data_IF_004465377912
#
_entry.id   IF_004465377912
#
_cell.length_a   1.000
_cell.length_b   1.000
_cell.length_c   1.000
_cell.angle_alpha   90.00
_cell.angle_beta   90.00
_cell.angle_gamma   90.00
#
_symmetry.space_group_name_H-M   'P 1'
#
loop_
_entity.id
_entity.type
_entity.pdbx_description
1 polymer ?
#
# COMPACT_ATOMS: atom_id res chain seq x y z
N UNK A 1 -9.44 5.23 -59.51
CA UNK A 1 -8.99 3.41 -59.48
C UNK A 1 -7.77 3.48 -58.21
N UNK A 2 -8.41 2.18 -57.43
CA UNK A 2 -8.84 1.06 -57.22
C UNK A 2 -8.54 -0.02 -57.02
N UNK A 3 -8.80 -0.93 -56.09
CA UNK A 3 -8.67 -1.80 -55.29
C UNK A 3 -7.31 -1.59 -54.43
N UNK A 4 -7.07 -3.00 -53.54
CA UNK A 4 -7.73 -3.32 -52.52
C UNK A 4 -6.82 -4.58 -51.88
N UNK A 5 -6.65 -4.51 -50.40
CA UNK A 5 -6.63 -5.84 -50.01
C UNK A 5 -7.11 -5.78 -48.32
N UNK A 6 -8.50 -6.72 -47.84
CA UNK A 6 -8.93 -7.75 -46.96
C UNK A 6 -9.00 -7.36 -45.34
N UNK A 7 -10.08 -7.26 -44.86
CA UNK A 7 -10.70 -7.91 -43.41
C UNK A 7 -11.17 -9.30 -43.96
N UNK A 8 -10.92 -9.35 -42.52
CA UNK A 8 -11.67 -11.05 -42.08
C UNK A 8 -12.49 -10.72 -40.89
N UNK A 9 -14.27 -11.10 -41.19
CA UNK A 9 -15.17 -11.50 -40.38
C UNK A 9 -15.04 -12.87 -40.82
N UNK A 10 -15.24 -13.90 -39.35
CA UNK A 10 -16.04 -15.16 -39.12
C UNK A 10 -17.86 -15.11 -38.71
N UNK A 11 -18.56 -15.81 -39.38
CA UNK A 11 -19.71 -15.86 -38.68
C UNK A 11 -19.72 -17.09 -37.97
N UNK A 12 -21.07 -16.65 -37.01
CA UNK A 12 -21.60 -17.68 -36.16
C UNK A 12 -22.26 -18.91 -37.30
N UNK A 13 -22.30 -20.49 -36.59
CA UNK A 13 -23.34 -21.76 -37.56
C UNK A 13 -23.70 -22.35 -36.58
N UNK A 14 -24.89 -22.77 -36.11
CA UNK A 14 -25.26 -23.25 -35.26
C UNK A 14 -25.77 -25.01 -35.70
N UNK A 15 -25.98 -26.39 -35.32
CA UNK A 15 -26.90 -26.54 -35.64
C UNK A 15 -27.68 -27.16 -34.97
N UNK A 16 -29.37 -27.79 -35.12
CA UNK A 16 -30.49 -28.14 -33.79
C UNK A 16 -30.63 -29.90 -34.80
N UNK A 17 -31.73 -30.45 -33.54
CA UNK A 17 -32.39 -31.86 -33.77
C UNK A 17 -31.37 -32.71 -33.36
N UNK A 18 -32.41 -33.32 -32.08
CA UNK A 18 -33.83 -33.71 -31.95
C UNK A 18 -34.13 -34.57 -31.10
N UNK A 19 -35.71 -34.18 -30.26
CA UNK A 19 -36.54 -35.25 -29.59
C UNK A 19 -36.43 -36.34 -28.88
N UNK A 20 -36.74 -36.49 -27.57
CA UNK A 20 -37.66 -37.82 -27.62
C UNK A 20 -38.07 -36.98 -26.66
N UNK A 21 -39.53 -37.96 -26.29
CA UNK A 21 -40.87 -37.20 -25.21
C UNK A 21 -41.22 -38.17 -24.67
N UNK A 22 -41.91 -37.66 -23.13
CA UNK A 22 -42.65 -38.41 -22.32
C UNK A 22 -42.99 -38.22 -21.15
N UNK A 23 -43.95 -36.90 -20.90
CA UNK A 23 -45.46 -37.00 -20.45
C UNK A 23 -45.15 -38.28 -18.90
N UNK A 24 -45.67 -37.90 -18.25
CA UNK A 24 -47.36 -36.98 -16.99
C UNK A 24 -47.24 -37.43 -15.76
N UNK A 25 -47.36 -36.57 -15.29
CA UNK A 25 -48.27 -35.99 -13.59
C UNK A 25 -48.87 -37.05 -13.03
N UNK A 26 -49.83 -36.57 -12.07
CA UNK A 26 -49.51 -36.37 -10.91
C UNK A 26 -50.43 -36.74 -9.20
N UNK A 27 -49.94 -36.05 -8.15
CA UNK A 27 -51.09 -36.33 -6.96
C UNK A 27 -50.78 -38.08 -6.03
N UNK A 28 -50.71 -37.63 -5.21
CA UNK A 28 -51.77 -37.47 -3.91
C UNK A 28 -51.49 -37.11 -2.66
N UNK A 29 -52.33 -36.81 -1.68
CA UNK A 29 -52.46 -36.40 -0.31
C UNK A 29 -52.64 -37.13 0.95
N UNK A 30 -52.48 -36.90 2.00
CA UNK A 30 -53.15 -37.04 3.18
C UNK A 30 -52.68 -37.57 4.33
N UNK A 31 -52.83 -36.85 5.23
CA UNK A 31 -53.49 -37.72 6.46
C UNK A 31 -51.98 -38.14 7.74
N UNK A 32 -52.15 -37.09 8.59
CA UNK A 32 -52.09 -37.74 10.22
C UNK A 32 -53.50 -38.07 10.68
N UNK A 33 -53.62 -38.79 11.93
CA UNK A 33 -53.40 -38.75 13.17
C UNK A 33 -52.92 -39.83 14.58
N UNK A 34 -52.41 -38.20 15.17
CA UNK A 34 -53.19 -38.74 16.91
C UNK A 34 -53.17 -40.27 17.57
N UNK A 35 -52.80 -40.54 18.40
CA UNK A 35 -53.08 -40.92 20.38
C UNK A 35 -51.98 -41.47 20.69
N UNK A 36 -51.67 -41.07 22.52
CA UNK A 36 -52.44 -41.11 23.42
C UNK A 36 -51.63 -40.61 25.12
N UNK A 37 -52.37 -40.09 25.67
CA UNK A 37 -52.62 -39.51 27.21
C UNK A 37 -52.79 -40.95 27.88
N UNK A 38 -51.82 -40.93 28.99
CA UNK A 38 -52.43 -40.91 30.65
C UNK A 38 -51.20 -41.16 31.28
N UNK A 39 -51.34 -41.03 32.84
CA UNK A 39 -51.94 -40.00 33.29
C UNK A 39 -50.39 -40.06 34.87
N UNK A 40 -50.71 -38.81 35.65
CA UNK A 40 -50.37 -38.95 37.25
C UNK A 40 -48.70 -38.93 37.71
N UNK A 41 -48.77 -38.00 38.37
CA UNK A 41 -49.34 -37.81 39.80
C UNK A 41 -49.08 -36.03 40.36
N UNK A 42 -49.94 -34.95 40.94
CA UNK A 42 -49.04 -34.15 41.45
C UNK A 42 -48.62 -34.01 42.72
N UNK A 43 -47.67 -33.50 43.28
CA UNK A 43 -47.25 -33.33 44.78
C UNK A 43 -46.81 -32.29 44.42
N UNK A 44 -47.65 -31.11 45.39
CA UNK A 44 -47.27 -30.09 45.87
C UNK A 44 -46.09 -29.96 46.92
N UNK A 45 -44.95 -29.34 46.72
CA UNK A 45 -44.27 -29.08 47.45
C UNK A 45 -43.94 -27.29 47.47
N UNK A 46 -44.53 -26.64 48.81
CA UNK A 46 -44.07 -25.50 48.94
C UNK A 46 -43.06 -25.61 49.62
N UNK A 47 -41.46 -25.09 49.57
CA UNK A 47 -40.48 -24.64 50.05
C UNK A 47 -40.31 -23.20 49.48
N UNK A 48 -40.15 -22.28 50.48
CA UNK A 48 -40.05 -20.47 50.78
C UNK A 48 -38.96 -20.16 49.90
N UNK A 49 -39.00 -19.28 49.07
CA UNK A 49 -37.72 -18.82 47.91
C UNK A 49 -37.05 -17.93 49.40
N UNK A 50 -35.87 -18.64 50.26
CA UNK A 50 -34.86 -17.56 50.83
C UNK A 50 -34.06 -17.43 49.42
N UNK A 51 -34.22 -16.06 48.97
CA UNK A 51 -33.25 -15.41 47.55
C UNK A 51 -31.83 -15.14 47.84
N UNK A 52 -30.49 -15.94 48.06
CA UNK A 52 -29.85 -15.95 47.78
C UNK A 52 -29.40 -14.64 46.17
N UNK A 53 -29.65 -13.99 46.21
CA UNK A 53 -28.54 -12.70 45.30
C UNK A 53 -27.05 -13.44 45.41
N UNK A 54 -26.96 -14.23 44.33
CA UNK A 54 -25.36 -14.78 43.74
C UNK A 54 -24.87 -13.33 43.10
N UNK A 55 -24.68 -11.78 44.03
CA UNK A 55 -24.26 -10.94 42.70
C UNK A 55 -22.97 -11.39 42.13
N UNK A 56 -23.49 -12.00 40.87
CA UNK A 56 -22.00 -12.05 40.03
C UNK A 56 -21.54 -10.80 39.91
N UNK A 57 -20.28 -10.04 40.81
CA UNK A 57 -19.35 -9.01 40.71
C UNK A 57 -18.78 -9.72 39.48
N UNK A 58 -18.97 -8.61 38.75
CA UNK A 58 -18.27 -8.63 36.66
C UNK A 58 -17.26 -8.22 37.23
N UNK A 59 -16.30 -8.63 37.75
CA UNK A 59 -14.62 -8.00 37.59
C UNK A 59 -14.80 -7.47 36.42
N UNK A 60 -14.85 -6.37 36.72
CA UNK A 60 -14.36 -4.94 35.99
C UNK A 60 -12.66 -5.39 35.22
N UNK A 61 -12.98 -5.88 34.31
CA UNK A 61 -11.63 -6.01 33.04
C UNK A 61 -11.03 -4.69 33.56
N UNK A 62 -9.62 -5.13 33.93
CA UNK A 62 -8.82 -4.52 34.38
C UNK A 62 -8.12 -3.34 32.82
N UNK A 63 -8.45 -1.88 33.06
CA UNK A 63 -8.49 -1.39 31.31
C UNK A 63 -7.33 -1.95 30.81
N UNK A 64 -6.97 -2.68 29.80
CA UNK A 64 -5.70 -3.13 28.85
C UNK A 64 -5.09 -2.02 28.88
N UNK A 65 -3.94 -2.36 29.58
CA UNK A 65 -2.67 -1.52 29.37
C UNK A 65 -2.40 -1.20 28.34
N UNK A 66 -2.31 0.51 28.10
CA UNK A 66 -2.17 0.91 26.71
C UNK A 66 -0.14 0.29 26.54
N UNK A 67 0.03 -0.14 25.44
CA UNK A 67 1.49 0.06 24.78
C UNK A 67 1.31 0.27 23.43
N UNK A 68 2.67 0.92 23.66
CA UNK A 68 3.12 1.72 22.10
C UNK A 68 3.40 0.77 20.98
N UNK A 69 4.03 -0.33 21.75
CA UNK A 69 4.49 -1.39 20.82
C UNK A 69 3.97 -2.78 20.65
N UNK A 70 4.14 -3.95 20.06
CA UNK A 70 3.88 -4.93 20.14
C UNK A 70 4.61 -5.79 19.11
N UNK A 71 4.82 -6.86 19.26
CA UNK A 71 5.04 -7.95 18.14
C UNK A 71 4.50 -9.20 18.10
N UNK A 72 4.44 -9.73 17.20
CA UNK A 72 3.79 -11.19 17.43
C UNK A 72 4.28 -12.15 16.01
N UNK A 73 4.08 -13.56 16.22
CA UNK A 73 4.51 -14.34 14.75
C UNK A 73 3.59 -13.95 14.05
N UNK A 74 3.49 -13.68 12.45
CA UNK A 74 2.71 -13.36 11.43
C UNK A 74 3.17 -15.06 10.64
N UNK A 75 4.23 -15.73 10.04
CA UNK A 75 4.38 -16.17 8.82
C UNK A 75 5.78 -16.44 9.16
N UNK A 76 6.07 -17.74 8.40
CA UNK A 76 7.26 -18.10 7.94
C UNK A 76 7.85 -18.26 7.01
N UNK A 77 8.66 -18.03 6.02
CA UNK A 77 9.38 -18.62 4.67
C UNK A 77 9.75 -19.55 4.40
N UNK A 78 9.47 -20.25 3.27
CA UNK A 78 9.69 -21.64 3.02
C UNK A 78 11.28 -22.10 3.92
N UNK A 79 11.99 -21.25 3.76
CA UNK A 79 13.63 -21.79 3.77
C UNK A 79 13.42 -21.78 5.83
N UNK A 80 12.34 -21.57 6.31
CA UNK A 80 11.92 -21.42 7.61
C UNK A 80 11.92 -20.41 8.31
N UNK A 81 12.99 -19.73 7.97
CA UNK A 81 12.92 -18.11 8.69
C UNK A 81 11.21 -17.00 8.85
N UNK A 82 11.26 -16.72 10.07
CA UNK A 82 10.40 -16.12 11.00
C UNK A 82 10.15 -15.12 10.50
N UNK A 83 8.74 -14.71 9.96
CA UNK A 83 8.25 -13.25 9.70
C UNK A 83 7.41 -12.80 10.82
N UNK A 84 7.53 -11.76 11.06
CA UNK A 84 7.37 -10.82 12.52
C UNK A 84 6.33 -9.77 11.59
N UNK A 85 4.83 -9.34 12.71
CA UNK A 85 4.17 -8.45 12.77
C UNK A 85 4.55 -7.67 13.66
N UNK A 86 4.73 -6.41 13.62
CA UNK A 86 5.09 -5.37 14.58
C UNK A 86 3.68 -4.32 14.39
N UNK A 87 2.70 -3.92 15.26
CA UNK A 87 2.55 -2.99 15.59
C UNK A 87 2.74 -2.01 16.77
N UNK A 88 2.68 -0.28 16.06
CA UNK A 88 3.06 0.50 16.51
C UNK A 88 1.41 1.13 17.20
N UNK A 89 1.75 1.72 18.03
CA UNK A 89 0.05 2.35 18.55
C UNK A 89 0.28 3.74 19.26
N UNK A 90 -0.61 4.73 19.19
CA UNK A 90 -0.63 6.19 19.63
C UNK A 90 -1.86 5.85 20.59
N UNK A 91 -1.85 7.29 21.47
CA UNK A 91 -2.73 7.68 23.07
C UNK A 91 -3.99 7.57 22.02
N UNK A 92 -4.34 8.07 20.78
CA UNK A 92 -5.65 8.31 20.29
C UNK A 92 -5.90 7.28 19.82
N UNK A 93 -5.51 5.99 19.72
CA UNK A 93 -6.08 4.32 19.30
C UNK A 93 -5.68 4.33 18.17
N UNK A 94 -5.03 5.23 16.87
CA UNK A 94 -4.58 4.89 15.53
C UNK A 94 -3.08 4.13 15.85
N UNK A 95 -3.12 3.09 15.05
CA UNK A 95 -2.58 1.62 14.80
C UNK A 95 -1.96 1.26 13.80
N UNK A 96 -0.20 1.06 13.63
CA UNK A 96 0.17 1.16 12.25
C UNK A 96 0.41 -0.24 12.67
N UNK A 97 0.65 -1.35 11.54
CA UNK A 97 1.05 -2.32 11.73
C UNK A 97 1.94 -2.86 10.07
N UNK A 98 3.00 -3.15 10.75
CA UNK A 98 4.12 -3.85 9.89
C UNK A 98 4.90 -5.38 9.96
N UNK A 99 5.49 -6.06 8.89
CA UNK A 99 5.80 -7.24 8.64
C UNK A 99 7.17 -7.01 8.49
N UNK A 100 8.23 -8.11 8.69
CA UNK A 100 9.77 -8.02 8.60
C UNK A 100 10.00 -7.89 7.04
N UNK A 101 8.79 -8.95 6.40
CA UNK A 101 8.93 -9.06 5.17
C UNK A 101 8.86 -7.80 3.98
N UNK A 102 9.58 -7.43 3.68
CA UNK A 102 9.66 -6.12 2.63
C UNK A 102 9.55 -5.02 3.64
N UNK A 103 9.85 -4.60 4.75
CA UNK A 103 9.48 -3.57 5.84
C UNK A 103 8.17 -3.30 5.57
N UNK A 104 6.62 -4.22 5.01
CA UNK A 104 5.87 -3.87 4.66
C UNK A 104 4.73 -3.18 5.25
N UNK A 105 3.97 -2.21 5.04
CA UNK A 105 3.11 -1.81 5.99
C UNK A 105 1.66 -2.70 5.92
N UNK A 106 1.26 -3.72 6.88
CA UNK A 106 -0.09 -4.13 6.60
C UNK A 106 -1.47 -3.63 6.80
N UNK A 107 -1.15 -2.88 7.36
CA UNK A 107 -2.33 -1.57 7.89
C UNK A 107 -1.90 -0.35 9.17
N UNK A 108 -2.72 0.56 8.33
CA UNK A 108 -3.05 1.82 9.37
C UNK A 108 -4.94 1.89 9.46
N UNK A 109 -4.88 1.50 10.64
CA UNK A 109 -6.13 1.49 11.43
C UNK A 109 -6.56 2.86 12.04
N UNK A 110 -7.52 3.18 11.46
CA UNK A 110 -7.88 4.54 12.12
C UNK A 110 -9.00 4.36 13.13
N UNK A 111 -9.01 4.85 14.43
CA UNK A 111 -9.97 5.02 15.10
C UNK A 111 -11.58 5.29 14.63
N UNK A 112 -13.01 4.89 15.30
CA UNK A 112 -13.94 5.52 14.30
C UNK A 112 -15.23 5.57 16.04
N UNK A 113 -15.81 6.99 15.75
CA UNK A 113 -16.81 6.76 17.26
C UNK A 113 -18.02 5.91 16.72
N UNK A 114 -18.09 5.04 17.76
CA UNK A 114 -19.54 4.18 17.54
C UNK A 114 -19.08 2.94 16.89
N UNK A 115 -17.89 2.62 16.17
CA UNK A 115 -17.53 1.25 15.34
C UNK A 115 -15.92 1.02 15.57
N UNK A 116 -16.06 -0.45 15.19
CA UNK A 116 -14.48 -0.92 14.73
C UNK A 116 -13.67 0.02 14.43
N UNK A 117 -12.35 0.17 14.54
CA UNK A 117 -11.14 0.79 13.41
C UNK A 117 -10.95 0.50 12.30
N UNK A 118 -10.76 0.97 11.19
CA UNK A 118 -10.81 1.19 10.09
C UNK A 118 -9.32 0.94 8.92
N UNK A 119 -8.78 0.41 8.72
CA UNK A 119 -7.58 0.07 7.90
C UNK A 119 -8.10 1.06 6.87
N UNK A 120 -6.63 2.36 6.35
CA UNK A 120 -7.09 2.88 5.38
C UNK A 120 -5.83 2.50 4.38
N UNK A 121 -5.72 1.64 4.28
CA UNK A 121 -3.86 0.68 3.11
C UNK A 121 -4.81 -0.33 2.66
N UNK A 122 -4.32 -0.78 1.27
CA UNK A 122 -4.47 -2.23 1.27
C UNK A 122 -3.17 -3.24 1.70
N UNK A 123 -3.82 -4.28 2.30
CA UNK A 123 -3.30 -4.69 3.31
C UNK A 123 -4.19 -6.56 3.45
N UNK A 124 -3.59 -7.50 3.93
CA UNK A 124 -3.77 -8.50 4.35
C UNK A 124 -3.49 -8.99 5.51
N UNK A 125 -4.02 -9.71 6.21
CA UNK A 125 -3.88 -10.53 7.18
C UNK A 125 -3.00 -11.59 7.71
N UNK A 126 -2.45 -12.23 6.61
CA UNK A 126 -1.52 -13.43 6.65
C UNK A 126 -0.39 -13.16 5.69
N UNK A 127 0.88 -13.69 5.78
CA UNK A 127 1.86 -13.67 4.98
C UNK A 127 1.15 -14.53 3.24
N UNK A 128 0.83 -15.61 3.11
CA UNK A 128 1.00 -15.88 1.92
C UNK A 128 0.37 -15.31 0.88
N UNK A 129 -0.38 -14.30 0.69
CA UNK A 129 -0.82 -12.94 -0.11
C UNK A 129 0.39 -12.39 -0.34
N UNK A 130 1.20 -12.06 0.82
CA UNK A 130 2.00 -11.20 0.20
C UNK A 130 3.19 -11.70 -0.80
N UNK A 131 3.63 -13.17 -0.33
CA UNK A 131 4.55 -14.24 -0.92
C UNK A 131 4.08 -14.41 -2.24
N UNK A 132 2.89 -13.80 -2.71
CA UNK A 132 2.31 -14.15 -4.27
C UNK A 132 2.14 -13.07 -5.00
N UNK A 133 2.94 -12.00 -4.64
CA UNK A 133 3.21 -10.73 -5.22
C UNK A 133 1.46 -9.53 -5.58
N UNK A 134 1.44 -10.00 -3.70
CA UNK A 134 -0.11 -9.05 -3.66
C UNK A 134 0.55 -7.41 -3.32
N UNK A 135 -0.22 -6.73 -3.98
CA UNK A 135 0.05 -5.29 -4.09
C UNK A 135 0.20 -4.43 -2.77
N UNK A 136 1.03 -4.51 -1.87
CA UNK A 136 1.57 -3.94 -0.82
C UNK A 136 2.61 -2.27 -0.60
N UNK A 137 2.11 -1.59 0.63
CA UNK A 137 2.77 -0.81 0.71
C UNK A 137 4.24 -0.96 1.64
N UNK A 138 4.87 -1.72 1.10
CA UNK A 138 6.40 -2.73 1.07
C UNK A 138 7.53 -1.18 0.79
N UNK A 139 8.32 -1.33 1.49
CA UNK A 139 9.53 -0.40 1.07
C UNK A 139 10.71 -0.73 -0.04
N UNK A 140 10.71 0.02 -1.35
CA UNK A 140 11.11 -0.18 -2.63
C UNK A 140 12.31 0.27 -2.63
N UNK A 141 13.06 -0.53 -3.21
CA UNK A 141 14.59 0.01 -3.83
C UNK A 141 15.50 -1.90 -3.67
N UNK A 142 16.13 -1.11 -4.45
CA UNK A 142 17.18 -0.30 -4.64
C UNK A 142 16.95 1.32 -5.32
N UNK A 143 16.07 0.91 -6.21
CA UNK A 143 15.41 1.99 -7.27
C UNK A 143 14.83 2.08 -7.23
N UNK A 144 13.43 3.25 -6.45
CA UNK A 144 12.14 3.07 -7.02
C UNK A 144 12.16 3.53 -8.82
N UNK A 145 10.33 2.68 -8.75
CA UNK A 145 10.52 3.17 -10.08
C UNK A 145 10.78 3.21 -11.23
N UNK A 146 11.12 3.06 -12.63
CA UNK A 146 11.94 2.73 -13.62
C UNK A 146 13.09 3.11 -14.28
N UNK A 147 14.24 2.39 -14.60
CA UNK A 147 14.98 2.19 -15.11
C UNK A 147 15.11 1.98 -16.66
N UNK A 148 15.48 3.40 -18.05
CA UNK A 148 15.60 2.32 -18.87
C UNK A 148 16.72 1.68 -19.91
N UNK A 149 15.97 0.88 -20.34
CA UNK A 149 17.21 0.00 -20.60
C UNK A 149 17.67 -1.39 -19.88
N UNK A 150 17.05 -1.23 -18.44
CA UNK A 150 17.68 -1.80 -17.54
C UNK A 150 19.45 -1.90 -17.51
N UNK A 151 19.81 -0.72 -17.36
CA UNK A 151 21.31 -0.10 -17.49
C UNK A 151 21.55 0.78 -17.34
N UNK A 152 22.21 1.26 -16.32
CA UNK A 152 22.57 2.80 -16.62
C UNK A 152 24.74 2.95 -16.75
N UNK A 153 25.19 4.39 -17.17
CA UNK A 153 26.70 4.68 -16.49
C UNK A 153 26.92 5.22 -15.28
N UNK A 154 27.65 4.84 -14.72
CA UNK A 154 28.89 5.17 -13.64
C UNK A 154 29.62 5.36 -13.63
N UNK A 155 30.26 6.08 -13.32
CA UNK A 155 31.83 6.56 -13.71
C UNK A 155 32.66 6.05 -14.82
N UNK A 156 31.80 6.19 -15.70
CA UNK A 156 32.31 5.49 -17.14
C UNK A 156 32.40 3.73 -17.59
N UNK A 157 31.37 3.62 -16.59
CA UNK A 157 31.09 2.01 -16.42
C UNK A 157 29.37 1.42 -16.68
N UNK A 158 29.60 0.89 -17.72
CA UNK A 158 27.99 0.42 -18.00
C UNK A 158 27.56 -0.83 -16.75
N UNK A 159 26.83 -0.12 -15.52
CA UNK A 159 26.10 -1.33 -15.45
C UNK A 159 24.58 -2.12 -16.07
N UNK A 160 24.38 -3.13 -16.06
CA UNK A 160 23.05 -3.65 -16.01
C UNK A 160 22.48 -4.09 -14.79
N UNK A 161 20.95 -3.70 -15.02
CA UNK A 161 20.33 -4.17 -13.41
C UNK A 161 19.23 -5.50 -13.63
N UNK A 162 18.38 -5.99 -13.46
CA UNK A 162 17.75 -6.74 -13.73
C UNK A 162 16.77 -6.31 -14.55
N UNK A 163 16.34 -6.62 -15.97
CA UNK A 163 14.86 -6.43 -16.59
C UNK A 163 13.96 -7.20 -16.23
N UNK A 164 13.22 -6.80 -16.00
CA UNK A 164 11.54 -7.09 -15.12
C UNK A 164 10.24 -6.61 -15.46
N UNK A 165 10.30 -5.59 -16.51
CA UNK A 165 9.72 -4.54 -16.68
C UNK A 165 9.64 -4.97 -18.31
N UNK A 166 9.44 -5.62 -19.38
CA UNK A 166 9.65 -5.14 -20.91
C UNK A 166 10.87 -5.01 -20.80
N UNK A 167 11.43 -4.52 -21.58
CA UNK A 167 12.91 -3.69 -21.89
C UNK A 167 13.86 -2.95 -20.63
N UNK A 168 12.80 -2.68 -19.81
CA UNK A 168 13.09 -1.52 -18.68
C UNK A 168 13.47 -2.69 -17.16
N UNK A 169 13.94 -2.12 -16.08
CA UNK A 169 14.23 -2.09 -14.89
C UNK A 169 13.00 -1.74 -14.31
N UNK A 170 12.17 -2.16 -12.95
CA UNK A 170 11.44 -1.17 -12.64
C UNK A 170 11.77 -1.79 -10.38
N UNK A 171 11.19 -0.61 -9.78
CA UNK A 171 11.47 -1.11 -7.93
C UNK A 171 12.68 -2.24 -7.67
N UNK A 172 13.64 -1.89 -8.13
CA UNK A 172 14.64 -2.71 -7.93
C UNK A 172 14.58 -3.96 -8.49
N UNK A 173 14.05 -4.83 -8.80
CA UNK A 173 14.30 -5.43 -9.86
C UNK A 173 12.97 -6.97 -9.00
N UNK A 174 13.46 -8.34 -9.44
CA UNK A 174 12.79 -9.59 -9.35
C UNK A 174 12.21 -9.79 -8.14
N UNK A 175 13.39 -9.36 -6.78
CA UNK A 175 13.89 -9.95 -5.38
C UNK A 175 14.28 -8.47 -4.86
N UNK A 176 13.81 -7.08 -4.97
CA UNK A 176 13.91 -6.11 -4.79
C UNK A 176 13.36 -5.77 -3.42
N UNK A 177 13.62 -4.50 -2.75
CA UNK A 177 13.51 -4.60 -0.80
C UNK A 177 12.32 -4.83 -0.50
N UNK A 178 11.40 -4.97 -1.69
CA UNK A 178 9.54 -5.42 -1.46
C UNK A 178 9.62 -7.35 -0.88
N UNK A 179 10.56 -7.76 -1.28
CA UNK A 179 10.33 -9.25 -1.08
C UNK A 179 11.81 -10.09 -0.27
N UNK A 180 12.58 -9.20 0.37
CA UNK A 180 13.54 -9.73 1.16
C UNK A 180 13.43 -9.64 2.83
N UNK A 181 13.67 -10.09 3.53
CA UNK A 181 13.30 -10.26 4.79
C UNK A 181 14.33 -9.62 5.85
N UNK A 182 14.05 -8.49 6.26
CA UNK A 182 14.83 -7.41 6.98
C UNK A 182 14.73 -7.64 8.46
N UNK A 183 15.92 -7.36 9.02
CA UNK A 183 15.67 -7.31 10.41
C UNK A 183 15.13 -6.21 11.15
N UNK A 184 14.44 -6.71 12.10
CA UNK A 184 13.72 -5.71 12.94
C UNK A 184 14.43 -5.39 14.38
N UNK A 185 14.37 -3.87 14.52
CA UNK A 185 14.92 -3.42 15.60
C UNK A 185 13.90 -2.41 16.11
N UNK A 186 13.37 -2.91 17.00
CA UNK A 186 12.42 -1.91 18.46
C UNK A 186 13.35 -0.83 18.60
N UNK A 187 13.02 0.65 18.30
CA UNK A 187 13.50 2.25 19.26
C UNK A 187 12.82 2.38 20.80
N UNK A 188 13.91 2.61 21.25
CA UNK A 188 13.54 3.18 22.71
C UNK A 188 12.26 3.53 22.89
N UNK A 189 11.43 3.52 23.72
CA UNK A 189 9.95 4.09 23.50
C UNK A 189 10.17 5.69 24.42
N UNK A 190 9.26 6.41 23.53
CA UNK A 190 8.95 7.78 24.32
C UNK A 190 7.68 7.91 24.76
N UNK A 191 7.56 9.14 25.88
CA UNK A 191 5.96 9.04 26.42
C UNK A 191 5.24 9.24 25.25
N UNK A 192 5.36 9.95 24.05
CA UNK A 192 4.77 10.74 23.15
C UNK A 192 5.03 9.56 21.38
N UNK A 193 5.74 8.68 21.51
CA UNK A 193 5.67 8.54 20.10
C UNK A 193 6.35 7.01 20.71
N UNK A 194 6.22 5.85 19.41
CA UNK A 194 7.12 4.79 19.31
C UNK A 194 7.62 4.16 18.01
N UNK A 195 8.84 3.86 17.74
CA UNK A 195 9.18 3.40 17.13
C UNK A 195 10.00 2.05 16.59
N UNK A 196 9.68 1.71 15.31
CA UNK A 196 10.97 0.22 14.76
C UNK A 196 11.66 0.57 13.66
N UNK A 197 12.86 0.15 13.66
CA UNK A 197 13.74 0.34 12.75
C UNK A 197 13.75 -0.99 11.67
N UNK A 198 13.71 -1.15 10.46
CA UNK A 198 14.16 -1.95 9.93
C UNK A 198 15.38 -2.17 9.23
N UNK A 199 16.63 -3.48 9.04
CA UNK A 199 18.18 -2.88 8.69
C UNK A 199 17.92 -3.88 7.38
N UNK A 200 18.54 -3.83 6.19
CA UNK A 200 18.89 -4.99 5.21
C UNK A 200 20.58 -4.26 4.56
N UNK A 201 20.67 -5.51 4.72
CA UNK A 201 22.37 -5.38 3.78
C UNK A 201 22.30 -5.82 2.43
N UNK A 202 21.44 -4.96 1.71
CA UNK A 202 21.95 -5.51 0.34
C UNK A 202 23.83 -5.21 -0.46
N UNK A 203 23.62 -6.65 -1.10
CA UNK A 203 25.20 -7.22 -1.47
C UNK A 203 26.04 -6.79 -2.92
N UNK A 204 26.90 -6.27 -2.66
CA UNK A 204 27.30 -5.83 -4.36
C UNK A 204 27.33 -6.75 -5.42
N UNK A 205 26.54 -6.42 -6.67
CA UNK A 205 26.02 -6.77 -7.40
C UNK A 205 24.24 -7.85 -7.28
N UNK A 206 23.79 -6.71 -6.12
CA UNK A 206 22.42 -7.51 -5.89
C UNK A 206 21.67 -6.75 -6.97
N UNK A 207 20.53 -7.52 -7.84
CA UNK A 207 20.15 -6.98 -9.10
C UNK A 207 20.41 -6.50 -10.25
N UNK A 208 21.98 -6.53 -9.61
CA UNK A 208 23.01 -6.14 -10.91
C UNK A 208 23.81 -4.64 -10.47
N UNK A 209 22.95 -3.91 -9.33
CA UNK A 209 23.56 -2.28 -9.07
C UNK A 209 24.89 -3.15 -7.94
N UNK A 210 25.79 -1.49 -8.28
CA UNK A 210 27.30 -2.27 -7.89
C UNK A 210 27.12 -1.41 -6.29
N UNK A 211 28.01 -1.80 -5.39
CA UNK A 211 28.10 -1.40 -4.03
C UNK A 211 27.57 -2.27 -3.20
N UNK A 212 28.02 -2.86 -1.90
CA UNK A 212 27.29 -3.13 -0.42
C UNK A 212 26.59 -2.34 -0.12
N UNK A 213 25.12 -2.25 0.41
CA UNK A 213 24.45 -0.73 0.66
C UNK A 213 23.56 -1.70 2.18
N UNK A 214 24.23 -0.65 2.76
CA UNK A 214 23.37 -0.74 4.39
C UNK A 214 22.04 -0.08 3.71
N UNK A 215 21.31 -0.72 4.52
CA UNK A 215 19.80 0.37 4.62
C UNK A 215 19.23 0.30 5.59
N UNK A 216 18.32 1.42 5.95
CA UNK A 216 17.41 1.30 7.58
C UNK A 216 16.41 2.08 6.99
N UNK A 217 15.16 1.34 7.64
CA UNK A 217 14.37 2.32 7.24
C UNK A 217 13.59 2.42 8.93
N UNK A 218 13.10 3.51 9.45
CA UNK A 218 12.36 3.38 10.18
C UNK A 218 11.05 4.45 10.31
N UNK A 219 9.84 3.33 10.72
CA UNK A 219 8.47 3.56 11.27
C UNK A 219 8.31 4.32 12.37
N UNK A 220 8.06 5.63 12.22
CA UNK A 220 7.99 6.14 13.97
C UNK A 220 6.30 6.57 13.85
N UNK A 221 5.45 6.56 14.79
CA UNK A 221 4.23 6.32 15.12
C UNK A 221 3.97 7.87 16.35
N UNK A 222 3.54 8.92 16.11
CA UNK A 222 3.59 9.80 17.58
C UNK A 222 1.97 10.00 17.90
N UNK A 223 1.72 10.50 19.24
CA UNK A 223 0.35 11.26 19.53
C UNK A 223 -0.18 12.19 18.84
N UNK A 224 0.43 12.57 16.94
CA UNK A 224 -0.37 13.99 16.57
C UNK A 224 -1.15 12.70 15.25
N UNK A 225 -1.27 11.41 15.67
CA UNK A 225 -1.27 10.78 14.60
C UNK A 225 -0.64 10.83 13.32
N UNK A 226 0.69 10.68 13.49
CA UNK A 226 1.71 10.99 12.10
C UNK A 226 2.80 9.98 12.10
N UNK A 227 2.34 9.16 10.98
CA UNK A 227 3.45 8.21 10.26
C UNK A 227 4.25 8.53 9.81
N UNK A 228 5.56 9.17 10.34
CA UNK A 228 6.47 9.41 9.48
C UNK A 228 7.54 7.54 9.32
N UNK A 229 8.28 7.96 7.77
CA UNK A 229 9.13 7.07 7.48
C UNK A 229 10.36 7.38 6.90
N UNK A 230 11.31 7.37 7.89
CA UNK A 230 12.92 7.78 7.53
C UNK A 230 13.33 6.82 6.71
N UNK A 231 13.99 7.09 5.64
CA UNK A 231 14.93 6.12 4.96
C UNK A 231 16.65 6.42 5.09
N UNK A 232 17.47 5.70 5.93
CA UNK A 232 19.08 6.18 5.83
C UNK A 232 19.75 4.80 4.88
N UNK A 233 20.70 5.55 4.14
CA UNK A 233 22.00 4.39 3.14
C UNK A 233 22.96 4.96 3.43
N UNK A 234 23.64 3.92 3.40
CA UNK A 234 25.21 4.04 2.95
C UNK A 234 26.18 2.88 2.41
N UNK A 235 26.92 3.49 0.96
CA UNK A 235 27.62 2.28 0.18
C UNK A 235 28.91 1.91 0.48
N UNK A 236 29.56 1.11 0.10
CA UNK A 236 30.66 1.46 -0.47
C UNK A 236 31.47 1.06 -1.58
N UNK A 237 30.64 1.41 -2.46
CA UNK A 237 31.07 1.95 -3.88
C UNK A 237 30.08 3.17 -4.32
N UNK A 238 29.90 3.77 -5.36
CA UNK A 238 29.20 4.39 -5.67
C UNK A 238 27.78 3.50 -6.65
N UNK A 239 26.85 4.34 -6.25
CA UNK A 239 25.37 3.04 -6.51
C UNK A 239 24.18 4.05 -6.36
N UNK A 240 23.36 3.97 -7.47
CA UNK A 240 22.03 5.03 -7.51
C UNK A 240 21.34 4.24 -6.12
N UNK A 241 20.60 5.13 -5.40
CA UNK A 241 19.52 5.14 -4.56
C UNK A 241 18.33 5.58 -4.57
N UNK A 242 17.04 5.46 -4.66
CA UNK A 242 15.84 5.97 -4.86
C UNK A 242 14.98 5.09 -3.92
N UNK A 243 14.22 5.36 -2.74
CA UNK A 243 13.54 5.00 -1.89
C UNK A 243 12.06 4.97 -1.64
N UNK A 244 11.32 4.21 -1.29
CA UNK A 244 9.96 4.93 -1.21
C UNK A 244 8.83 3.45 -1.01
N UNK A 245 8.09 4.07 -0.08
CA UNK A 245 6.93 2.85 0.23
C UNK A 245 5.53 2.91 -0.46
N UNK A 246 5.04 2.37 -1.28
CA UNK A 246 4.52 1.58 -2.05
C UNK A 246 2.78 1.74 -1.63
N UNK A 247 2.37 2.11 -0.42
CA UNK A 247 0.96 2.08 -0.19
C UNK A 247 0.01 2.66 -0.93
N UNK A 248 -1.09 1.62 -1.09
CA UNK A 248 -2.53 2.01 -1.99
C UNK A 248 -3.26 2.55 -0.55
N UNK A 249 -4.04 3.88 -0.47
CA UNK A 249 -4.92 4.50 0.10
C UNK A 249 -5.98 4.35 -0.27
N UNK A 250 -6.91 3.84 0.53
CA UNK A 250 -7.96 4.23 0.56
C UNK A 250 -8.74 4.99 2.12
N UNK A 251 -9.18 6.31 2.32
CA UNK A 251 -9.70 6.63 3.61
C UNK A 251 -11.33 6.29 3.64
N UNK A 252 -12.04 5.90 3.25
CA UNK A 252 -13.66 5.78 3.00
C UNK A 252 -13.88 4.71 3.78
N UNK A 253 -15.14 4.86 4.67
CA UNK A 253 -15.44 3.49 5.38
C UNK A 253 -15.75 2.98 4.30
N UNK A 254 -16.83 2.99 2.96
CA UNK A 254 -17.33 2.12 2.12
C UNK A 254 -16.54 2.69 0.54
N UNK A 255 -16.74 1.76 -0.14
CA UNK A 255 -16.79 2.39 -1.74
C UNK A 255 -15.14 2.71 -1.89
N UNK A 256 -14.58 3.16 -2.91
CA UNK A 256 -13.51 3.52 -3.71
C UNK A 256 -12.39 4.55 -3.36
N UNK A 257 -11.62 4.90 -3.71
CA UNK A 257 -10.77 5.88 -3.59
C UNK A 257 -10.91 7.11 -4.57
N UNK A 258 -11.59 6.72 -5.42
CA UNK A 258 -12.12 7.77 -6.51
C UNK A 258 -12.73 9.38 -6.67
N UNK A 259 -13.42 9.09 -4.83
CA UNK A 259 -14.00 10.46 -4.73
C UNK A 259 -13.34 10.91 -3.22
N UNK A 260 -11.71 10.61 -3.32
CA UNK A 260 -11.28 11.15 -2.61
C UNK A 260 -10.88 12.34 -2.93
N UNK A 261 -10.90 13.63 -2.48
CA UNK A 261 -10.22 15.32 -2.61
C UNK A 261 -8.90 15.35 -2.89
N UNK A 262 -8.28 15.15 -4.07
CA UNK A 262 -6.69 15.10 -3.58
C UNK A 262 -6.33 16.76 -4.23
N UNK A 263 -5.72 17.60 -3.39
CA UNK A 263 -4.07 18.47 -3.62
C UNK A 263 -3.15 18.31 -3.67
N UNK A 264 -2.26 18.53 -4.48
CA UNK A 264 -0.78 18.79 -5.01
C UNK A 264 -0.27 19.62 -5.23
N UNK A 265 0.97 19.69 -4.12
CA UNK A 265 1.55 21.20 -4.64
C UNK A 265 2.79 21.20 -5.51
N UNK A 266 2.08 21.01 -6.83
CA UNK A 266 3.17 20.90 -7.95
C UNK A 266 2.45 21.85 -9.28
N UNK A 267 3.54 22.77 -9.71
CA UNK A 267 3.43 23.12 -10.87
C UNK A 267 3.73 22.21 -12.52
N UNK A 268 4.48 21.53 -11.86
CA UNK A 268 4.93 20.90 -13.15
C UNK A 268 5.22 18.83 -12.81
N UNK A 269 5.71 18.47 -13.76
CA UNK A 269 5.49 17.01 -14.11
C UNK A 269 6.79 15.93 -14.93
N UNK A 270 7.46 15.18 -14.50
CA UNK A 270 8.41 14.64 -15.48
C UNK A 270 7.45 13.92 -16.58
N UNK A 271 7.66 14.07 -17.90
CA UNK A 271 7.12 13.42 -19.28
C UNK A 271 7.49 12.11 -19.61
N UNK A 272 6.76 11.43 -19.62
CA UNK A 272 6.86 9.90 -20.15
C UNK A 272 6.75 10.07 -21.14
N UNK A 273 7.55 8.49 -22.45
CA UNK A 273 7.17 8.33 -23.61
C UNK A 273 5.71 7.02 -22.96
N UNK A 274 5.46 6.29 -23.89
CA UNK A 274 4.28 5.52 -24.41
C UNK A 274 4.96 4.29 -23.09
N UNK A 275 6.40 3.78 -22.70
CA UNK A 275 6.27 2.44 -21.72
C UNK A 275 6.58 3.27 -20.25
N UNK A 276 6.29 4.61 -20.43
CA UNK A 276 6.33 5.32 -19.15
C UNK A 276 7.53 5.46 -18.56
N UNK A 277 8.66 5.63 -19.78
CA UNK A 277 9.93 6.58 -18.98
C UNK A 277 10.24 7.53 -19.41
N UNK A 278 10.86 8.47 -18.22
CA UNK A 278 10.64 10.24 -18.54
C UNK A 278 11.66 10.73 -19.68
N UNK A 279 11.33 11.18 -20.35
CA UNK A 279 12.15 11.92 -21.37
C UNK A 279 13.17 12.95 -21.19
N UNK A 280 13.02 13.19 -20.11
CA UNK A 280 14.42 14.21 -19.12
C UNK A 280 13.35 15.92 -19.25
N UNK A 281 12.06 15.85 -19.95
CA UNK A 281 11.86 16.66 -20.03
C UNK A 281 10.29 17.01 -19.21
N UNK A 282 10.71 18.37 -18.42
CA UNK A 282 9.14 18.73 -17.83
C UNK A 282 8.47 19.71 -18.16
N UNK A 283 7.01 19.34 -17.93
CA UNK A 283 5.70 19.68 -18.21
C UNK A 283 5.10 20.32 -17.41
N UNK A 284 4.11 21.06 -17.45
CA UNK A 284 3.23 21.97 -16.60
C UNK A 284 1.78 21.06 -16.17
N UNK A 285 1.49 21.15 -15.59
CA UNK A 285 0.57 20.50 -14.92
C UNK A 285 -0.76 21.86 -15.14
N UNK A 286 -0.66 22.85 -15.21
CA UNK A 286 -1.95 23.77 -15.54
C UNK A 286 -2.67 23.38 -16.91
N UNK A 287 -3.81 23.89 -16.76
CA UNK A 287 -4.95 22.86 -17.70
C UNK A 287 -4.79 22.08 -18.18
N UNK A 288 -4.07 21.08 -17.53
CA UNK A 288 -4.30 19.59 -18.09
C UNK A 288 -4.94 18.49 -16.98
N UNK A 289 -5.56 17.60 -17.20
CA UNK A 289 -5.80 16.56 -16.28
C UNK A 289 -5.15 15.93 -14.97
N UNK A 290 -3.95 16.49 -14.70
CA UNK A 290 -2.73 16.54 -13.91
C UNK A 290 -2.94 17.54 -12.92
N UNK A 291 -3.42 18.70 -13.21
CA UNK A 291 -3.55 19.54 -12.11
C UNK A 291 -4.56 19.53 -10.83
N UNK A 292 -3.71 19.15 -9.94
CA UNK A 292 -4.51 18.95 -8.59
C UNK A 292 -3.82 20.50 -7.97
N UNK A 293 -3.16 21.84 -8.37
CA UNK A 293 -3.04 22.75 -7.38
C UNK A 293 -4.15 22.64 -6.45
N UNK A 294 -5.42 22.54 -6.75
CA UNK A 294 -6.88 22.92 -6.09
C UNK A 294 -7.60 21.23 -6.19
N UNK A 295 -8.10 21.34 -4.94
CA UNK A 295 -8.86 19.64 -4.42
C UNK A 295 -9.67 19.63 -5.89
N UNK A 296 -9.61 18.34 -6.38
CA UNK A 296 -10.06 17.39 -7.10
C UNK A 296 -10.74 15.79 -6.74
N UNK A 297 -11.42 15.40 -7.01
CA UNK A 297 -11.60 13.99 -6.67
C UNK A 297 -10.48 13.29 -7.86
N UNK A 298 -10.01 12.39 -7.19
CA UNK A 298 -8.94 11.82 -7.91
C UNK A 298 -9.51 10.82 -9.33
N UNK A 299 -10.85 10.61 -9.70
CA UNK A 299 -11.47 9.53 -10.05
C UNK A 299 -12.33 10.87 -11.32
N UNK A 300 -12.08 12.30 -11.58
CA UNK A 300 -12.95 13.09 -11.71
C UNK A 300 -12.53 13.20 -12.96
N UNK A 301 -11.43 13.10 -13.48
CA UNK A 301 -10.56 13.51 -14.94
C UNK A 301 -10.09 12.30 -15.61
N UNK A 302 -9.62 12.17 -16.41
CA UNK A 302 -8.53 11.66 -17.47
C UNK A 302 -7.42 12.22 -17.86
N UNK A 303 -6.32 11.39 -18.30
CA UNK A 303 -5.55 12.04 -18.82
C UNK A 303 -5.49 10.84 -20.26
N UNK A 304 -5.62 11.58 -21.02
CA UNK A 304 -5.61 10.76 -22.53
C UNK A 304 -4.17 10.28 -23.29
N UNK A 305 -2.96 10.72 -22.43
CA UNK A 305 -2.19 10.45 -22.41
C UNK A 305 -1.49 8.85 -21.68
N UNK A 306 -2.63 8.60 -20.57
CA UNK A 306 -2.33 7.27 -20.43
C UNK A 306 -2.64 5.95 -20.97
N UNK A 307 -2.11 5.12 -20.56
CA UNK A 307 -3.00 3.41 -21.33
C UNK A 307 -4.35 2.99 -20.96
N UNK A 308 -4.76 3.76 -19.90
CA UNK A 308 -6.60 3.39 -19.59
C UNK A 308 -6.78 4.75 -19.39
N UNK A 309 -8.12 4.88 -19.49
CA UNK A 309 -8.74 5.85 -19.08
C UNK A 309 -8.91 6.30 -17.17
N UNK A 310 -8.89 7.37 -16.62
CA UNK A 310 -8.73 7.85 -15.08
C UNK A 310 -7.54 6.99 -14.39
N UNK A 311 -6.51 6.68 -15.64
CA UNK A 311 -5.22 6.30 -14.68
C UNK A 311 -4.60 7.72 -14.63
N UNK A 312 -3.82 7.59 -13.10
CA UNK A 312 -2.47 8.49 -13.30
C UNK A 312 -1.61 7.22 -12.80
N UNK A 313 -0.64 7.40 -13.48
CA UNK A 313 1.06 6.54 -13.55
C UNK A 313 1.85 8.16 -13.56
N UNK A 314 1.68 8.84 -12.90
CA UNK A 314 2.51 10.37 -12.97
C UNK A 314 3.84 10.80 -11.88
N UNK A 315 5.07 10.71 -12.21
CA UNK A 315 5.44 11.60 -10.89
C UNK A 315 5.77 13.15 -11.05
N UNK A 316 5.17 13.66 -10.28
CA UNK A 316 4.75 15.02 -10.04
C UNK A 316 6.42 15.87 -8.91
N UNK A 317 6.81 17.28 -9.75
CA UNK A 317 7.43 17.65 -8.95
C UNK A 317 7.23 18.81 -8.13
N UNK A 318 7.48 18.39 -6.73
CA UNK A 318 7.31 19.20 -5.67
C UNK A 318 7.32 20.30 -5.25
N UNK A 319 6.60 21.46 -4.68
CA UNK A 319 7.03 22.81 -4.93
C UNK A 319 8.05 22.78 -3.93
N UNK A 320 9.19 23.07 -3.61
CA UNK A 320 9.96 23.14 -2.89
C UNK A 320 10.74 22.05 -2.38
N UNK A 321 10.48 20.99 -2.80
CA UNK A 321 10.99 19.46 -2.57
C UNK A 321 12.37 19.67 -2.75
N UNK A 322 12.88 18.71 -2.12
CA UNK A 322 14.45 18.19 -2.31
C UNK A 322 15.62 18.96 -1.44
N UNK A 323 15.21 19.82 -0.24
CA UNK A 323 15.83 20.50 0.63
C UNK A 323 15.80 20.22 2.11
N UNK A 324 14.45 20.44 2.18
CA UNK A 324 13.94 20.14 3.68
C UNK A 324 12.39 19.46 3.18
N UNK A 325 11.70 19.08 4.41
CA UNK A 325 10.34 18.30 4.73
C UNK A 325 9.45 19.64 4.14
N UNK A 326 8.81 19.87 3.42
CA UNK A 326 7.93 20.88 2.93
C UNK A 326 6.18 19.79 2.79
N UNK A 327 4.90 20.55 2.87
CA UNK A 327 3.95 19.90 2.09
C UNK A 327 3.96 19.69 1.16
N UNK A 328 3.39 18.05 0.79
CA UNK A 328 3.26 17.56 -0.78
C UNK A 328 1.68 17.52 -1.21
N UNK A 329 0.88 17.29 -0.52
CA UNK A 329 -0.53 16.75 -0.93
C UNK A 329 -1.59 16.92 0.56
N UNK A 330 -2.44 16.91 0.16
CA UNK A 330 -3.74 16.83 1.06
C UNK A 330 -4.92 15.61 0.64
N UNK A 331 -4.65 14.84 1.06
CA UNK A 331 -6.17 14.04 0.33
C UNK A 331 -7.79 14.22 1.57
N UNK A 332 -8.76 14.68 1.60
CA UNK A 332 -10.05 14.70 2.41
C UNK A 332 -10.91 13.75 1.39
N UNK A 333 -11.28 12.71 2.56
CA UNK A 333 -12.50 11.73 1.72
C UNK A 333 -13.82 12.44 2.13
N UNK A 334 -14.69 12.91 1.67
CA UNK A 334 -16.21 13.75 1.42
C UNK A 334 -17.12 12.88 2.80
N UNK A 335 -16.75 11.81 2.86
CA UNK A 335 -18.02 11.08 3.85
C UNK A 335 -17.29 11.04 4.73
N UNK A 336 -16.63 10.39 5.04
CA UNK A 336 -16.20 9.95 6.41
C UNK A 336 -15.59 11.02 7.59
N UNK A 337 -15.06 12.31 6.37
CA UNK A 337 -14.05 13.66 6.55
C UNK A 337 -12.70 13.61 7.79
N UNK A 338 -12.24 12.15 7.11
CA UNK A 338 -11.22 11.77 6.95
C UNK A 338 -9.90 12.64 6.50
N UNK A 339 -9.06 13.15 6.74
CA UNK A 339 -7.64 13.84 5.99
C UNK A 339 -6.53 13.30 6.61
N UNK A 340 -6.05 13.13 5.48
CA UNK A 340 -4.67 12.44 5.09
C UNK A 340 -3.50 13.61 4.90
N UNK A 341 -2.51 14.21 5.56
CA UNK A 341 -1.71 14.99 4.65
C UNK A 341 -0.42 14.23 4.75
N UNK A 342 0.55 14.51 3.93
CA UNK A 342 1.67 14.02 3.03
C UNK A 342 2.79 15.25 2.99
N UNK A 343 4.26 15.43 3.39
CA UNK A 343 5.34 16.01 3.60
C UNK A 343 6.40 14.86 3.49
N UNK A 344 7.57 15.96 2.68
CA UNK A 344 8.62 14.57 2.49
C UNK A 344 9.72 15.73 2.15
N UNK A 345 10.64 15.37 2.20
CA UNK A 345 11.91 16.25 1.58
C UNK A 345 12.36 15.08 0.39
N UNK A 346 11.76 14.48 -0.02
CA UNK A 346 12.03 14.16 -1.18
C UNK A 346 11.38 15.07 -2.95
N UNK A 347 12.20 15.10 -4.24
CA UNK A 347 12.11 15.92 -4.39
C UNK A 347 10.90 15.82 -5.66
N UNK A 348 10.67 14.35 -6.07
CA UNK A 348 9.10 14.54 -6.63
C UNK A 348 8.29 13.10 -5.88
N UNK A 349 6.83 13.03 -6.27
CA UNK A 349 5.69 11.98 -5.60
C UNK A 349 5.43 11.58 -6.84
N UNK A 350 5.06 9.76 -6.94
CA UNK A 350 4.23 9.32 -7.96
C UNK A 350 2.99 9.44 -7.07
N UNK A 351 1.92 10.19 -8.50
CA UNK A 351 0.31 9.72 -8.25
C UNK A 351 0.22 8.16 -8.91
N UNK A 352 -0.18 7.23 -8.15
CA UNK A 352 -0.41 5.56 -9.16
C UNK A 352 -2.19 5.62 -8.37
N UNK A 353 -2.97 4.99 -9.96
CA UNK A 353 -3.87 4.80 -9.09
C UNK A 353 -4.33 3.47 -10.17
N UNK A 354 -3.69 2.55 -10.49
CA UNK A 354 -3.61 1.49 -11.22
C UNK A 354 -4.29 0.25 -10.52
N UNK A 355 -4.54 0.49 -9.31
CA UNK A 355 -5.49 -0.58 -8.54
C UNK A 355 -6.29 -0.18 -8.06
N UNK A 356 -7.23 -1.14 -8.48
CA UNK A 356 -8.58 -0.57 -7.71
C UNK A 356 -8.98 -0.57 -5.94
N UNK A 357 -8.19 -0.87 -5.12
CA UNK A 357 -7.80 -0.80 -3.75
C UNK A 357 -7.68 0.21 -3.40
N UNK A 358 -7.05 1.38 -3.57
CA UNK A 358 -6.39 2.81 -3.85
C UNK A 358 -5.94 3.30 -4.76
N UNK A 359 -5.12 4.23 -4.18
CA UNK A 359 -3.78 5.32 -4.97
C UNK A 359 -2.74 5.19 -3.97
N UNK A 360 -1.76 5.69 -4.69
CA UNK A 360 -0.45 5.94 -3.84
C UNK A 360 -0.03 7.04 -4.62
N UNK A 361 0.78 7.64 -3.56
CA UNK A 361 1.81 8.99 -3.12
C UNK A 361 3.17 8.33 -2.34
N UNK A 362 4.18 8.12 -3.86
CA UNK A 362 5.64 7.60 -3.47
C UNK A 362 6.10 8.47 -3.65
N UNK A 363 6.47 8.88 -2.40
CA UNK A 363 7.56 10.21 -2.82
C UNK A 363 9.02 9.58 -3.12
N UNK A 364 9.65 10.16 -3.67
CA UNK A 364 10.84 10.01 -4.32
C UNK A 364 11.70 10.78 -5.42
N UNK A 365 13.06 10.41 -5.61
CA UNK A 365 13.69 11.48 -6.85
C UNK A 365 12.87 10.78 -8.04
N UNK A 366 13.00 11.87 -9.09
CA UNK A 366 12.52 11.63 -10.32
C UNK A 366 12.74 10.05 -11.13
N UNK A 367 11.80 8.97 -11.81
CA UNK A 367 12.18 7.81 -12.26
C UNK A 367 12.89 8.40 -13.42
N UNK A 368 14.05 6.91 -13.81
CA UNK A 368 14.72 7.11 -14.70
C UNK A 368 16.14 8.49 -14.43
N UNK A 369 16.24 9.11 -13.13
CA UNK A 369 17.45 10.13 -12.63
C UNK A 369 18.38 9.40 -13.21
N UNK A 370 19.32 8.20 -13.13
CA UNK A 370 20.50 8.26 -13.91
C UNK A 370 20.71 8.01 -15.45
N UNK A 371 19.79 8.33 -16.11
CA UNK A 371 19.83 9.02 -17.77
C UNK A 371 19.84 10.28 -17.31
N UNK A 372 19.06 11.05 -16.50
CA UNK A 372 19.46 12.55 -17.09
C UNK A 372 19.79 13.59 -15.40
N UNK A 373 20.92 14.05 -16.56
CA UNK A 373 21.68 15.09 -15.48
C UNK A 373 20.98 16.46 -15.09
N UNK A 374 20.10 16.24 -15.95
CA UNK A 374 19.03 17.36 -15.09
C UNK A 374 18.23 17.22 -14.17
N UNK A 375 18.11 16.17 -13.53
CA UNK A 375 17.10 15.55 -12.70
C UNK A 375 18.02 15.57 -11.64
N UNK A 376 17.26 15.20 -10.32
CA UNK A 376 18.31 15.65 -8.84
C UNK A 376 18.59 14.09 -9.03
N UNK A 377 19.92 14.01 -8.74
CA UNK A 377 21.03 12.97 -8.50
C UNK A 377 20.12 11.60 -8.06
N UNK A 378 20.53 10.75 -8.01
CA UNK A 378 20.54 9.80 -6.96
C UNK A 378 21.39 8.99 -6.55
N UNK A 379 22.82 9.40 -7.30
CA UNK A 379 23.92 8.70 -7.09
C UNK A 379 24.71 8.96 -5.88
N UNK A 380 24.73 7.76 -4.09
CA UNK A 380 24.86 7.80 -3.42
C UNK A 380 26.68 7.32 -3.71
N UNK A 381 27.72 7.95 -2.98
CA UNK A 381 28.99 7.87 -2.75
C UNK A 381 29.54 7.60 -1.55
N UNK A 382 30.77 6.22 -1.45
CA UNK A 382 31.22 6.33 0.07
C UNK A 382 31.60 7.92 0.63
N UNK A 383 31.13 7.16 2.00
CA UNK A 383 31.59 8.77 2.44
C UNK A 383 30.16 9.38 2.90
N UNK A 384 29.19 9.31 1.96
CA UNK A 384 28.32 10.00 1.74
C UNK A 384 27.30 9.55 2.54
N UNK A 385 25.99 9.78 3.29
CA UNK A 385 25.04 9.35 3.71
C UNK A 385 23.74 9.79 3.01
N UNK A 386 22.86 8.65 2.49
CA UNK A 386 21.41 9.60 2.31
C UNK A 386 20.69 9.15 3.59
N UNK A 387 19.88 10.32 3.95
CA UNK A 387 18.19 10.43 4.26
C UNK A 387 17.32 11.15 4.05
N UNK A 388 16.36 10.52 3.85
CA UNK A 388 15.30 11.02 3.60
C UNK A 388 13.79 10.69 4.73
N UNK A 389 12.73 11.74 4.79
CA UNK A 389 11.84 11.77 5.44
C UNK A 389 10.54 11.33 4.70
N UNK A 390 9.45 10.66 4.91
CA UNK A 390 7.97 11.24 4.40
C UNK A 390 7.01 11.11 6.06
N UNK A 391 5.99 11.85 5.94
CA UNK A 391 5.37 11.74 6.89
C UNK A 391 3.96 11.92 6.63
N UNK A 392 2.95 10.86 7.27
CA UNK A 392 1.53 10.53 6.51
C UNK A 392 0.69 11.08 8.13
N UNK A 393 0.40 12.23 8.15
CA UNK A 393 -0.80 12.80 9.32
C UNK A 393 -1.85 12.49 8.91
N UNK A 394 -2.57 11.78 10.01
CA UNK A 394 -4.10 11.91 10.13
C UNK A 394 -5.21 12.23 10.98
N UNK A 395 -5.98 12.86 10.16
CA UNK A 395 -7.01 14.11 11.14
C UNK A 395 -8.76 12.71 10.54
N UNK A 396 -9.07 12.29 12.11
CA UNK A 396 -10.39 11.52 12.00
C UNK A 396 -10.97 12.00 13.07
N UNK A 397 -12.31 12.23 13.43
CA UNK A 397 -13.34 12.25 14.22
C UNK A 397 -13.73 11.30 14.94
#
# INVERSE_FOLDING_TARGET
MGACIRSHRFKRGVPREGCHRGSSNPMDRKRTPIYSMKPIHWILCLIMNAGFSAERTQAASEPESFHRFSMRHFGRMEDGTAIHQISLRNRHGMEVRAISYGATLTAIDLPRENAEPINVIAGEETLPPYLKGYPAASVIGRFANRIAGASFQLDGVTHKVTQNAGSHHIHGGRKGFARVVWQVEPLPLSDTSAAVRWHYHAKDGEEGFPGNLDVRVTYRLDDNNALSITYEATSDKATPVNFTNHAYFNLADQGGFENHLLTLHADTYTLADSELIPTGKIGQVKGTALDFNQPHPIGERADATQPRPHLYDHNYIIRGGGHSVVPTALVKEPTSGRIMRVQTDQPGVQLYNGNPRGFCLETQHYPDSVHHSSFPTTILRPEERFESTTIYAFEFQ
#
